data_IF_606462765810
#
_entry.id   IF_606462765810
#
_cell.length_a   1.000
_cell.length_b   1.000
_cell.length_c   1.000
_cell.angle_alpha   90.00
_cell.angle_beta   90.00
_cell.angle_gamma   90.00
#
_symmetry.space_group_name_H-M   'P 1'
#
loop_
_entity.id
_entity.type
_entity.pdbx_description
1 polymer ?
#
# COMPACT_ATOMS: atom_id res chain seq x y z
N UNK A 1 -17.49 -7.30 7.71
CA UNK A 1 -16.39 -6.35 7.37
C UNK A 1 -16.20 -6.10 6.24
N UNK A 2 -16.18 -5.15 5.58
CA UNK A 2 -16.27 -4.24 3.69
C UNK A 2 -15.14 -3.55 3.56
N UNK A 3 -14.73 -3.17 2.66
CA UNK A 3 -13.44 -2.47 2.36
C UNK A 3 -13.53 -0.85 1.94
N UNK A 4 -13.27 -0.47 2.92
CA UNK A 4 -13.68 0.88 3.20
C UNK A 4 -12.61 1.89 2.62
N UNK A 5 -13.10 2.40 1.32
CA UNK A 5 -12.26 3.74 0.95
C UNK A 5 -12.23 4.70 2.49
N UNK A 6 -10.53 4.90 2.68
CA UNK A 6 -10.42 6.21 3.00
C UNK A 6 -10.73 7.42 2.95
N UNK A 7 -11.11 8.10 3.80
CA UNK A 7 -11.65 9.10 3.68
C UNK A 7 -10.78 10.31 3.54
N UNK A 8 -11.24 11.44 3.04
CA UNK A 8 -9.92 12.52 2.59
C UNK A 8 -10.30 13.19 3.80
N UNK A 9 -9.07 13.53 4.08
CA UNK A 9 -9.00 14.75 5.30
C UNK A 9 -9.13 15.94 4.88
N UNK A 10 -9.77 17.14 5.71
CA UNK A 10 -9.96 18.29 5.62
C UNK A 10 -8.30 19.07 5.22
N UNK A 11 -6.95 18.54 5.62
CA UNK A 11 -5.99 19.12 4.88
C UNK A 11 -5.39 18.04 3.96
N UNK A 12 -6.05 17.28 2.89
CA UNK A 12 -5.51 16.52 2.11
C UNK A 12 -5.48 15.29 1.87
N UNK A 13 -4.89 14.09 0.71
CA UNK A 13 -5.18 13.00 1.06
C UNK A 13 -4.03 12.43 1.96
N UNK A 14 -4.37 11.35 2.85
CA UNK A 14 -3.53 11.25 3.45
C UNK A 14 -2.81 9.90 2.68
N UNK A 15 -1.63 9.26 3.29
CA UNK A 15 -0.69 8.66 2.52
C UNK A 15 -1.75 7.31 2.38
N UNK A 16 -2.28 6.66 3.75
CA UNK A 16 -3.50 5.45 3.23
C UNK A 16 -4.31 6.17 1.76
N UNK A 17 -4.87 7.13 1.60
CA UNK A 17 -5.67 7.41 0.59
C UNK A 17 -4.69 7.42 -0.65
N UNK A 18 -3.65 7.87 -1.14
CA UNK A 18 -2.98 7.36 -2.13
C UNK A 18 -2.68 6.24 -2.45
N UNK A 19 -2.29 5.41 -1.87
CA UNK A 19 -2.05 4.01 -1.70
C UNK A 19 -3.15 3.10 -2.13
N UNK A 20 -4.16 3.48 -1.77
CA UNK A 20 -5.51 3.13 -2.17
C UNK A 20 -6.02 3.34 -3.85
N UNK A 21 -5.80 4.88 -4.16
CA UNK A 21 -6.30 5.22 -5.53
C UNK A 21 -5.08 4.72 -6.27
N UNK A 22 -4.13 4.54 -6.17
CA UNK A 22 -2.95 4.26 -6.51
C UNK A 22 -3.33 2.80 -6.84
N UNK A 23 -3.87 1.62 -6.41
CA UNK A 23 -3.25 0.30 -6.14
C UNK A 23 -5.03 0.12 -6.90
N UNK A 24 -5.97 0.90 -6.43
CA UNK A 24 -7.25 0.52 -6.44
C UNK A 24 -7.47 0.41 -8.63
N UNK A 25 -6.79 1.99 -8.63
CA UNK A 25 -6.81 2.18 -10.28
C UNK A 25 -5.82 1.64 -10.92
N UNK A 26 -4.66 1.02 -10.48
CA UNK A 26 -3.44 0.06 -11.05
C UNK A 26 -3.07 -1.17 -10.29
N UNK A 27 -4.05 -1.62 -9.98
CA UNK A 27 -3.55 -3.40 -9.39
C UNK A 27 -2.74 -3.91 -10.66
N UNK A 28 -1.48 -4.69 -9.95
CA UNK A 28 -0.33 -5.43 -10.57
C UNK A 28 0.61 -4.36 -11.28
N UNK A 29 0.83 -3.41 -10.57
CA UNK A 29 1.37 -2.57 -11.42
C UNK A 29 2.80 -1.84 -10.75
N UNK A 30 2.29 -1.12 -9.41
CA UNK A 30 3.57 -1.02 -9.26
C UNK A 30 3.69 -1.79 -7.90
N UNK A 31 5.46 -1.64 -7.78
CA UNK A 31 5.98 -2.74 -6.62
C UNK A 31 5.84 -2.17 -5.06
N UNK A 32 6.86 -2.61 -4.57
CA UNK A 32 6.04 -2.01 -2.96
C UNK A 32 7.21 -0.46 -2.83
N UNK A 33 8.21 -1.16 -3.81
CA UNK A 33 8.77 0.32 -3.71
C UNK A 33 8.68 1.35 -4.62
N UNK A 34 7.61 1.32 -5.52
CA UNK A 34 7.35 2.11 -6.46
C UNK A 34 6.30 3.10 -5.94
N UNK A 35 4.92 2.00 -5.12
CA UNK A 35 4.35 2.72 -4.15
C UNK A 35 4.88 3.53 -3.12
N UNK A 36 5.86 2.66 -2.39
CA UNK A 36 5.89 3.94 -1.42
C UNK A 36 6.48 4.92 -2.38
N UNK A 37 7.49 5.39 -3.28
CA UNK A 37 7.78 6.24 -3.62
C UNK A 37 6.89 7.70 -4.23
N UNK A 38 5.75 6.68 -5.44
CA UNK A 38 4.49 7.20 -5.52
C UNK A 38 4.06 8.36 -4.53
N UNK A 39 3.55 7.76 -3.32
CA UNK A 39 3.37 7.60 -2.39
C UNK A 39 3.40 9.33 -1.11
N UNK A 40 5.16 9.36 -1.48
CA UNK A 40 5.76 9.99 -1.01
C UNK A 40 5.70 11.53 -2.00
N UNK A 41 5.91 11.09 -3.25
CA UNK A 41 6.44 12.44 -4.25
C UNK A 41 4.83 12.92 -3.70
N UNK A 42 3.42 12.02 -4.10
CA UNK A 42 2.15 12.97 -4.47
C UNK A 42 1.78 13.47 -2.82
N UNK A 43 2.10 12.36 -2.14
CA UNK A 43 1.87 13.71 -0.30
C UNK A 43 2.57 14.72 -0.02
N UNK A 44 3.91 14.75 -0.40
CA UNK A 44 4.84 15.86 -0.98
C UNK A 44 4.86 17.29 -1.53
N UNK A 45 3.97 16.66 -2.52
CA UNK A 45 3.36 17.64 -3.88
C UNK A 45 4.18 18.32 -4.38
N UNK A 46 5.27 17.17 -4.88
CA UNK A 46 6.81 17.26 -5.42
C UNK A 46 6.07 17.71 -6.74
N UNK A 47 6.66 18.52 -7.62
CA UNK A 47 6.30 18.67 -9.09
C UNK A 47 7.08 18.21 -10.06
N UNK A 48 6.21 17.95 -11.18
CA UNK A 48 7.40 16.53 -11.97
C UNK A 48 8.73 17.58 -12.64
N UNK A 49 8.88 18.73 -12.70
CA UNK A 49 10.20 19.82 -13.03
C UNK A 49 11.34 18.92 -12.14
N UNK A 50 10.73 18.68 -10.61
CA UNK A 50 11.75 18.26 -9.62
C UNK A 50 11.73 16.89 -9.78
N UNK A 51 10.87 15.96 -10.19
CA UNK A 51 11.43 14.74 -10.42
C UNK A 51 12.06 14.43 -11.41
N UNK A 52 12.37 15.29 -12.14
CA UNK A 52 12.66 15.13 -13.88
C UNK A 52 14.46 15.74 -13.72
N UNK A 53 14.41 16.44 -12.13
CA UNK A 53 16.09 17.04 -11.84
C UNK A 53 16.21 16.43 -11.20
N UNK A 54 15.42 15.78 -9.90
CA UNK A 54 15.95 14.85 -9.08
C UNK A 54 15.36 14.04 -8.13
N UNK A 55 14.71 13.22 -9.19
CA UNK A 55 13.90 12.01 -8.79
C UNK A 55 14.19 10.85 -8.36
N UNK A 56 15.60 10.46 -9.03
CA UNK A 56 16.37 9.72 -8.36
C UNK A 56 17.17 9.64 -7.49
N UNK A 57 17.66 11.20 -6.53
CA UNK A 57 18.06 11.41 -5.79
C UNK A 57 16.92 11.65 -4.57
N UNK A 58 15.73 11.44 -4.71
CA UNK A 58 14.65 11.89 -4.17
C UNK A 58 14.64 10.44 -3.29
N UNK A 59 14.20 9.34 -4.53
CA UNK A 59 14.09 7.75 -4.95
C UNK A 59 15.29 7.74 -4.00
N UNK A 60 16.68 8.08 -4.02
CA UNK A 60 17.38 7.03 -3.11
C UNK A 60 17.76 7.78 -1.58
N UNK A 61 17.34 8.98 -1.51
CA UNK A 61 17.33 9.63 -0.14
C UNK A 61 16.03 8.69 0.63
N UNK A 62 15.00 8.58 -0.22
CA UNK A 62 13.49 7.74 0.24
C UNK A 62 14.12 6.40 0.95
N UNK A 63 14.97 5.50 0.17
CA UNK A 63 15.07 4.26 0.43
C UNK A 63 16.57 4.16 1.47
N UNK A 64 17.01 5.38 1.66
CA UNK A 64 18.32 5.59 2.66
C UNK A 64 17.97 5.13 3.89
N UNK A 65 16.66 5.60 4.15
CA UNK A 65 15.73 5.44 5.43
C UNK A 65 14.81 3.91 5.15
N UNK A 66 14.69 3.22 6.11
CA UNK A 66 14.22 1.88 6.42
C UNK A 66 12.44 2.75 6.64
N UNK A 67 12.02 1.97 5.41
CA UNK A 67 10.63 2.69 5.06
C UNK A 67 9.32 1.59 5.84
N UNK A 68 8.72 1.75 6.38
CA UNK A 68 7.51 0.78 6.81
C UNK A 68 7.01 -0.12 5.86
N UNK A 69 7.03 -1.45 6.05
CA UNK A 69 6.44 -2.56 4.99
C UNK A 69 4.85 -2.20 5.07
N UNK A 70 4.15 -2.40 3.57
CA UNK A 70 3.05 -2.30 3.36
C UNK A 70 2.31 -3.10 4.60
N UNK A 71 2.47 -3.74 5.05
CA UNK A 71 1.39 -4.61 6.26
C UNK A 71 1.73 -3.96 7.22
N UNK A 72 2.22 -2.94 7.55
CA UNK A 72 1.90 -1.51 8.25
C UNK A 72 0.77 -0.43 8.10
N UNK A 73 0.78 -0.64 6.32
CA UNK A 73 -0.28 0.51 6.28
C UNK A 73 -1.99 0.21 7.02
N UNK A 74 -2.58 1.36 6.78
CA UNK A 74 -3.60 1.65 7.12
C UNK A 74 -4.49 0.65 6.91
N UNK A 75 -4.20 0.10 5.57
CA UNK A 75 -5.44 -0.12 4.52
C UNK A 75 -5.98 -1.42 5.15
N UNK A 76 -4.69 -2.22 5.13
CA UNK A 76 -5.42 -3.74 5.87
C UNK A 76 -5.49 -3.64 7.25
N UNK A 77 -5.16 -2.92 7.86
CA UNK A 77 -5.32 -2.59 9.50
C UNK A 77 -6.69 -2.32 10.26
N UNK A 78 -7.77 -1.07 8.89
CA UNK A 78 -8.72 -0.21 9.58
C UNK A 78 -9.61 0.10 8.42
N UNK A 79 -9.07 -0.31 7.27
CA UNK A 79 -9.96 -0.27 5.82
C UNK A 79 -10.40 -1.53 5.67
N UNK A 80 -9.95 -2.68 6.00
CA UNK A 80 -10.57 -3.85 5.28
C UNK A 80 -10.21 -3.94 4.28
N UNK A 81 -8.85 -3.66 3.69
CA UNK A 81 -8.07 -4.36 2.56
C UNK A 81 -7.39 -4.98 2.51
N UNK A 82 -7.50 -6.10 1.82
CA UNK A 82 -6.23 -6.99 1.68
C UNK A 82 -5.21 -6.49 1.00
N UNK A 83 -3.81 -6.94 0.86
CA UNK A 83 -3.09 -6.75 -0.30
C UNK A 83 -1.79 -7.73 -0.36
N UNK A 84 -2.14 -8.01 -1.83
CA UNK A 84 -1.87 -9.54 -2.74
C UNK A 84 -0.65 -8.72 -3.21
N UNK A 85 0.22 -9.62 -3.35
CA UNK A 85 1.39 -9.91 -4.28
C UNK A 85 1.73 -10.66 -4.68
N UNK A 86 1.54 -10.31 -6.32
CA UNK A 86 2.25 -11.28 -7.20
C UNK A 86 3.63 -11.90 -7.09
N UNK A 87 4.19 -12.65 -7.74
CA UNK A 87 5.37 -13.50 -8.14
C UNK A 87 6.74 -12.66 -8.78
N UNK A 88 6.21 -11.34 -9.44
CA UNK A 88 6.60 -10.39 -9.77
C UNK A 88 7.25 -9.22 -8.76
N UNK A 89 6.55 -9.02 -7.77
CA UNK A 89 6.92 -8.52 -6.30
C UNK A 89 5.50 -7.18 -6.62
N UNK A 90 4.85 -7.05 -7.48
CA UNK A 90 3.55 -6.12 -7.66
C UNK A 90 2.66 -6.14 -6.96
N UNK A 91 2.21 -5.49 -6.81
CA UNK A 91 1.05 -5.28 -5.44
C UNK A 91 -0.65 -4.73 -6.31
N UNK A 92 -1.44 -5.62 -5.70
CA UNK A 92 -2.52 -5.32 -5.78
C UNK A 92 -3.84 -5.18 -4.63
N UNK A 93 -4.55 -4.31 -4.26
CA UNK A 93 -5.62 -4.64 -3.00
C UNK A 93 -6.56 -5.04 -3.37
N UNK A 94 -7.31 -6.22 -2.34
CA UNK A 94 -8.71 -6.64 -2.63
C UNK A 94 -9.19 -5.81 -1.71
N UNK A 95 -11.00 -5.83 -1.53
CA UNK A 95 -12.15 -5.50 -0.43
C UNK A 95 -11.96 -6.78 0.36
N UNK A 96 -11.81 -6.96 1.54
CA UNK A 96 -12.81 -8.45 2.46
C UNK A 96 -13.86 -8.92 1.62
N UNK A 97 -14.61 -8.53 1.29
CA UNK A 97 -15.69 -9.04 0.49
C UNK A 97 -15.34 -9.54 -0.38
N UNK A 98 -14.80 -9.26 -1.31
CA UNK A 98 -14.46 -9.59 -2.67
C UNK A 98 -14.34 -11.37 -2.80
N UNK A 99 -14.59 -11.69 -3.67
CA UNK A 99 -14.48 -12.85 -3.97
C UNK A 99 -13.39 -13.96 -3.80
N UNK A 100 -12.28 -12.66 -4.53
CA UNK A 100 -10.95 -13.11 -4.72
C UNK A 100 -10.56 -12.70 -3.67
N UNK A 101 -10.37 -11.99 -2.35
CA UNK A 101 -9.94 -12.46 -0.96
C UNK A 101 -10.11 -13.44 -0.04
N UNK A 102 -11.66 -13.87 -0.32
CA UNK A 102 -11.62 -15.23 0.14
C UNK A 102 -10.83 -16.45 -0.96
N UNK A 103 -10.82 -16.45 -2.19
CA UNK A 103 -10.32 -17.24 -2.63
C UNK A 103 -8.43 -17.12 -2.29
N UNK A 104 -8.14 -16.33 -2.05
CA UNK A 104 -6.46 -15.87 -2.17
C UNK A 104 -6.28 -16.70 -0.18
N UNK A 105 -7.62 -16.37 0.08
CA UNK A 105 -7.31 -16.52 1.92
C UNK A 105 -7.26 -18.25 2.19
N UNK A 106 -8.59 -18.98 1.10
CA UNK A 106 -8.44 -20.01 1.33
C UNK A 106 -7.54 -20.95 0.47
N UNK A 107 -6.24 -20.46 0.12
CA UNK A 107 -5.22 -20.92 -0.26
C UNK A 107 -5.30 -22.20 -1.17
N UNK A 108 -6.06 -22.12 -1.77
CA UNK A 108 -6.31 -23.94 -2.70
C UNK A 108 -5.47 -24.02 -3.52
N UNK A 109 -4.33 -23.65 -3.39
CA UNK A 109 -3.04 -23.93 -4.47
C UNK A 109 -1.81 -24.29 -3.15
N UNK A 110 -1.76 -23.81 -2.24
CA UNK A 110 -0.55 -23.53 -1.04
C UNK A 110 0.60 -22.72 -1.94
N UNK A 111 0.77 -22.13 -3.14
CA UNK A 111 1.68 -21.66 -3.86
C UNK A 111 1.21 -19.87 -3.44
N UNK A 112 0.41 -19.55 -1.80
CA UNK A 112 0.21 -18.09 -1.65
C UNK A 112 0.72 -17.95 -0.36
N UNK A 113 1.70 -17.37 0.26
CA UNK A 113 2.62 -17.26 1.45
C UNK A 113 1.47 -16.18 2.12
N UNK A 114 0.48 -16.22 2.99
CA UNK A 114 -0.01 -15.70 3.60
C UNK A 114 0.45 -14.95 4.88
N UNK A 115 1.01 -13.37 4.71
CA UNK A 115 1.02 -13.04 5.97
C UNK A 115 0.35 -12.11 6.60
N UNK A 116 -0.49 -12.37 8.03
CA UNK A 116 -0.72 -11.39 8.95
C UNK A 116 -0.65 -9.69 8.82
N UNK A 117 -1.88 -8.86 8.42
CA UNK A 117 -1.06 -7.46 8.70
C UNK A 117 -0.76 -7.15 10.32
N UNK A 118 0.43 -6.45 10.05
CA UNK A 118 1.11 -6.24 11.40
C UNK A 118 0.46 -5.49 12.75
N UNK A 119 0.28 -6.32 13.86
CA UNK A 119 -0.51 -5.93 14.95
C UNK A 119 -0.01 -4.39 15.60
N UNK A 120 -0.43 -3.83 15.81
CA UNK A 120 -0.42 -2.85 16.57
C UNK A 120 0.43 -3.22 17.95
N UNK A 121 1.46 -3.51 18.54
CA UNK A 121 2.26 -3.29 19.75
C UNK A 121 1.01 -2.43 20.49
N UNK A 122 -0.18 -2.58 21.14
CA UNK A 122 -0.70 -1.54 21.94
C UNK A 122 -0.57 -2.95 23.23
N UNK A 123 0.05 -3.20 24.04
CA UNK A 123 -0.16 -3.59 25.43
C UNK A 123 0.09 -2.70 26.07
N UNK A 124 -0.51 -2.12 26.58
CA UNK A 124 -0.81 -1.28 27.71
C UNK A 124 -1.95 -2.07 28.20
N UNK A 125 -1.72 -2.32 29.40
CA UNK A 125 -2.62 -2.54 31.02
C UNK A 125 -3.37 -1.52 31.20
#
# INVERSE_FOLDING_TARGET
MEGTVPPLRKGGATKSRIEYDLLSNHPYTYTQEDLIYEVYIRHKLIPEEELLARGTQIREELFQKSQACLRASMLPKKYGWGIHFDCAGKIAIFGVESLDYQKYLLNEGDELKILPAMRNSRLRS
#
